data_IF_663864056796
#
_entry.id   IF_663864056796
#
_cell.length_a   1.000
_cell.length_b   1.000
_cell.length_c   1.000
_cell.angle_alpha   90.00
_cell.angle_beta   90.00
_cell.angle_gamma   90.00
#
_symmetry.space_group_name_H-M   'P 1'
#
loop_
_entity.id
_entity.type
_entity.pdbx_description
1 polymer ?
#
# COMPACT_ATOMS: atom_id res chain seq x y z
N UNK A 1 -13.00 18.84 -9.15
CA UNK A 1 -12.13 19.11 -8.49
C UNK A 1 -11.15 18.51 -9.09
N UNK A 2 -9.24 18.84 -8.52
CA UNK A 2 -8.52 18.01 -9.12
C UNK A 2 -8.17 16.56 -9.07
N UNK A 3 -8.25 16.09 -9.57
CA UNK A 3 -8.24 14.04 -9.56
C UNK A 3 -7.62 13.87 -8.30
N UNK A 4 -6.03 14.04 -8.54
CA UNK A 4 -5.10 14.09 -7.43
C UNK A 4 -5.67 14.59 -6.23
N UNK A 5 -6.13 15.49 -5.42
CA UNK A 5 -6.93 15.52 -4.18
C UNK A 5 -8.26 15.00 -3.84
N UNK A 6 -8.56 13.65 -5.20
CA UNK A 6 -9.65 12.92 -5.01
C UNK A 6 -9.04 11.80 -4.04
N UNK A 7 -8.30 11.38 -5.11
CA UNK A 7 -7.39 9.90 -4.81
C UNK A 7 -6.45 10.44 -3.75
N UNK A 8 -5.81 11.21 -3.51
CA UNK A 8 -4.29 11.68 -1.93
C UNK A 8 -5.10 12.03 -0.89
N UNK A 9 -5.63 11.52 -0.27
CA UNK A 9 -5.90 11.91 1.26
C UNK A 9 -5.44 11.46 2.40
N UNK A 10 -3.98 12.32 3.01
CA UNK A 10 -3.29 11.67 3.89
C UNK A 10 -4.07 11.69 5.29
N UNK A 11 -5.01 12.32 5.80
CA UNK A 11 -5.55 12.70 7.00
C UNK A 11 -6.58 11.80 7.08
N UNK A 12 -6.91 10.90 5.73
CA UNK A 12 -8.10 9.75 6.23
C UNK A 12 -7.85 8.56 6.32
N UNK A 13 -8.07 7.96 7.64
CA UNK A 13 -8.37 6.77 8.13
C UNK A 13 -7.68 5.53 7.02
N UNK A 14 -9.10 5.89 6.29
CA UNK A 14 -9.22 4.42 5.11
C UNK A 14 -8.32 4.97 4.12
N UNK A 15 -7.39 5.81 3.53
CA UNK A 15 -6.66 5.99 2.67
C UNK A 15 -5.19 5.68 3.48
N UNK A 16 -4.98 5.85 4.34
CA UNK A 16 -3.63 5.58 5.08
C UNK A 16 -3.81 3.76 5.20
N UNK A 17 -4.41 3.34 5.68
CA UNK A 17 -5.46 1.64 5.02
C UNK A 17 -4.77 0.93 4.29
N UNK A 18 -5.01 1.76 2.91
CA UNK A 18 -5.07 1.61 1.88
C UNK A 18 -3.83 1.56 1.18
N UNK A 19 -2.81 2.84 1.75
CA UNK A 19 -2.08 3.16 1.49
C UNK A 19 -0.74 2.34 1.82
N UNK A 20 -0.84 2.08 3.28
CA UNK A 20 0.01 0.88 3.74
C UNK A 20 0.31 -0.36 3.12
N UNK A 21 -0.61 -1.18 2.74
CA UNK A 21 -0.12 -2.44 1.76
C UNK A 21 0.68 -1.99 0.88
N UNK A 22 0.71 -1.35 -0.10
CA UNK A 22 0.85 -0.93 -0.99
C UNK A 22 2.83 -0.31 -0.57
N UNK A 23 3.01 0.64 0.47
CA UNK A 23 3.94 0.58 0.66
C UNK A 23 4.81 -0.32 1.27
N UNK A 24 4.35 -1.02 1.39
CA UNK A 24 5.06 -2.46 2.36
C UNK A 24 5.12 -3.33 1.07
N UNK A 25 4.24 -3.32 -0.01
CA UNK A 25 4.83 -4.32 -1.02
C UNK A 25 5.79 -3.68 -1.65
N UNK A 26 5.59 -2.47 -2.11
CA UNK A 26 6.73 -1.73 -3.18
C UNK A 26 7.98 -1.81 -2.15
N UNK A 27 8.08 -1.85 -1.04
CA UNK A 27 9.19 -2.11 -0.37
C UNK A 27 9.71 -3.51 -0.06
N UNK A 28 8.91 -4.25 0.04
CA UNK A 28 9.60 -6.13 -0.49
C UNK A 28 9.87 -6.21 -1.73
N UNK A 29 9.34 -5.74 -2.54
CA UNK A 29 9.81 -6.12 -3.83
C UNK A 29 11.16 -5.48 -4.62
N UNK A 30 11.32 -4.07 -3.18
CA UNK A 30 12.69 -3.53 -4.23
C UNK A 30 13.71 -3.97 -3.00
N UNK A 31 13.86 -5.43 -2.00
CA UNK A 31 14.99 -5.86 -1.46
C UNK A 31 15.79 -5.68 -2.49
N UNK A 32 15.48 -6.81 -3.43
CA UNK A 32 17.16 -6.05 -4.55
C UNK A 32 17.56 -5.38 -4.85
N UNK A 33 17.31 -4.15 -4.84
CA UNK A 33 17.93 -2.64 -4.55
C UNK A 33 18.29 -2.42 -3.27
N UNK A 34 17.40 -2.69 -2.02
CA UNK A 34 18.17 -1.65 -0.88
C UNK A 34 19.20 -3.00 -0.19
N UNK A 35 19.12 -4.32 -0.39
CA UNK A 35 19.46 -5.11 0.48
C UNK A 35 19.28 -5.19 1.75
N UNK A 36 18.21 -4.85 2.19
CA UNK A 36 17.70 -4.58 3.73
C UNK A 36 16.81 -6.32 4.15
N UNK A 37 17.37 -7.07 3.64
CA UNK A 37 16.64 -9.24 3.57
C UNK A 37 15.69 -8.74 5.09
N UNK A 38 16.42 -8.57 6.30
CA UNK A 38 16.00 -9.16 7.65
C UNK A 38 14.79 -7.80 7.41
N UNK A 39 14.80 -6.50 7.43
CA UNK A 39 13.70 -5.75 7.13
C UNK A 39 12.40 -6.26 6.09
N UNK A 40 12.78 -6.60 5.25
CA UNK A 40 11.88 -7.22 4.20
C UNK A 40 10.70 -8.14 4.78
N UNK A 41 11.85 -9.20 5.16
CA UNK A 41 11.08 -10.08 6.40
C UNK A 41 10.27 -9.69 7.62
N UNK A 42 10.85 -8.48 8.43
CA UNK A 42 10.22 -8.20 9.44
C UNK A 42 8.30 -7.45 8.78
N UNK A 43 8.69 -6.99 7.54
CA UNK A 43 7.84 -6.00 6.83
C UNK A 43 6.61 -6.94 6.50
N UNK A 44 7.01 -7.92 5.75
CA UNK A 44 5.92 -9.24 5.39
C UNK A 44 5.68 -10.30 6.21
N UNK A 45 6.67 -10.24 7.47
CA UNK A 45 5.68 -11.28 8.44
C UNK A 45 4.50 -10.43 9.14
N UNK A 46 4.89 -8.79 9.27
CA UNK A 46 3.67 -8.39 9.54
C UNK A 46 2.53 -8.30 9.06
N UNK A 47 2.33 -8.49 7.71
CA UNK A 47 1.57 -8.51 6.26
C UNK A 47 1.16 -10.17 6.08
N UNK A 48 1.56 -11.05 7.36
CA UNK A 48 1.44 -12.46 7.45
C UNK A 48 1.65 -13.00 6.17
N UNK A 49 3.13 -12.47 5.30
CA UNK A 49 3.90 -13.48 4.50
C UNK A 49 3.13 -13.16 3.37
N UNK A 50 2.22 -12.36 2.88
CA UNK A 50 1.17 -12.06 2.04
C UNK A 50 2.48 -11.72 1.07
N UNK A 51 2.42 -12.04 -0.34
CA UNK A 51 3.14 -11.41 -1.36
C UNK A 51 2.79 -10.30 -1.65
N UNK A 52 4.36 -9.84 -2.47
CA UNK A 52 4.29 -8.42 -2.37
C UNK A 52 2.76 -7.53 -3.71
N UNK A 53 2.99 -8.21 -4.66
CA UNK A 53 1.78 -7.81 -5.53
C UNK A 53 0.40 -8.06 -5.17
N UNK A 54 0.26 -8.83 -4.21
CA UNK A 54 -1.23 -8.69 -3.22
C UNK A 54 -0.87 -8.26 -2.82
N UNK A 55 0.06 -7.55 -1.70
CA UNK A 55 -0.45 -6.20 -0.76
C UNK A 55 -0.33 -4.68 -2.31
N UNK A 56 0.14 -4.80 -2.88
CA UNK A 56 0.01 -3.22 -3.78
C UNK A 56 -1.22 -3.26 -4.43
N UNK A 57 -1.64 -4.68 -4.97
CA UNK A 57 -3.17 -4.70 -5.65
C UNK A 57 -4.54 -4.60 -4.54
N UNK A 58 -4.46 -5.10 -3.48
CA UNK A 58 -5.31 -4.35 -2.21
C UNK A 58 -5.28 -2.99 -2.13
N UNK A 59 -4.07 -2.74 -1.60
CA UNK A 59 -4.22 -1.60 -1.12
C UNK A 59 -4.84 -0.48 -2.49
N UNK A 60 -3.91 -0.53 -4.02
CA UNK A 60 -5.02 -0.24 -5.21
C UNK A 60 -6.06 0.08 -5.02
N UNK A 61 -6.86 -0.82 -4.73
CA UNK A 61 -8.12 -1.57 -4.62
C UNK A 61 -8.64 -0.52 -3.97
N UNK A 62 -8.07 -0.62 -2.85
CA UNK A 62 -8.83 0.53 -1.59
C UNK A 62 -8.65 1.56 -1.68
N UNK A 63 -7.64 2.17 -2.79
CA UNK A 63 -7.59 3.32 -2.94
C UNK A 63 -9.33 3.96 -3.77
N UNK A 64 -8.94 2.89 -4.49
CA UNK A 64 -10.11 3.23 -5.99
C UNK A 64 -11.87 3.40 -5.27
N UNK A 65 -11.92 1.85 -4.14
CA UNK A 65 -13.45 1.47 -3.81
C UNK A 65 -13.53 3.30 -3.07
N UNK A 66 -12.72 3.50 -2.03
CA UNK A 66 -12.89 4.68 -1.46
C UNK A 66 -13.36 6.01 -2.44
N UNK A 67 -12.35 6.28 -2.90
CA UNK A 67 -12.65 7.30 -4.19
C UNK A 67 -14.10 7.04 -4.87
N UNK A 68 -14.41 6.04 -5.57
CA UNK A 68 -16.08 5.83 -5.86
C UNK A 68 -17.09 5.74 -4.68
N UNK A 69 -17.20 5.78 -3.48
CA UNK A 69 -17.64 5.88 -2.66
C UNK A 69 -17.88 7.12 -2.05
N UNK A 70 -16.96 7.89 -2.27
CA UNK A 70 -17.23 9.67 -1.95
C UNK A 70 -16.93 10.29 -3.61
N UNK A 71 -17.16 9.68 -4.67
CA UNK A 71 -17.47 9.75 -5.97
C UNK A 71 -18.76 10.99 -6.32
#
# INVERSE_FOLDING_TARGET
>A
MPAFRKYVKPTSLTWVASALPILAGVFIAFEPVHHLADWTRAVSRTFGDTSPYLLINAGLVGIGLRGAVRG
#
